data_IF_130288991108
#
_entry.id   IF_130288991108
#
_cell.length_a   1.000
_cell.length_b   1.000
_cell.length_c   1.000
_cell.angle_alpha   90.00
_cell.angle_beta   90.00
_cell.angle_gamma   90.00
#
_symmetry.space_group_name_H-M   'P 1'
#
loop_
_entity.id
_entity.type
_entity.pdbx_description
1 polymer ?
#
# COMPACT_ATOMS: atom_id res chain seq x y z
N UNK A 1 -24.90 1.94 3.31
CA UNK A 1 -24.45 3.47 3.10
C UNK A 1 -23.44 4.28 4.10
N UNK A 2 -22.97 3.39 4.97
CA UNK A 2 -22.11 4.26 6.41
C UNK A 2 -21.29 4.15 5.35
N UNK A 3 -20.25 3.14 4.99
CA UNK A 3 -18.91 2.89 4.18
C UNK A 3 -18.96 3.56 3.06
N UNK A 4 -19.60 4.18 2.21
CA UNK A 4 -18.96 5.09 1.29
C UNK A 4 -19.26 6.99 2.14
N UNK A 5 -19.76 6.87 2.73
CA UNK A 5 -19.69 8.09 3.49
C UNK A 5 -18.74 8.49 4.56
N UNK A 6 -18.37 7.42 5.01
CA UNK A 6 -16.57 7.11 5.46
C UNK A 6 -15.47 7.15 4.79
N UNK A 7 -15.46 6.90 3.74
CA UNK A 7 -14.78 6.82 2.19
C UNK A 7 -14.02 7.96 1.64
N UNK A 8 -15.57 8.74 1.90
CA UNK A 8 -15.48 10.14 1.35
C UNK A 8 -14.97 11.03 2.14
N UNK A 9 -15.62 11.07 3.53
CA UNK A 9 -14.41 11.90 4.72
C UNK A 9 -13.08 11.38 4.65
N UNK A 10 -12.19 10.30 4.44
CA UNK A 10 -11.43 10.10 4.46
C UNK A 10 -10.78 10.44 3.34
N UNK A 11 -11.08 10.69 1.90
CA UNK A 11 -10.66 11.33 0.60
C UNK A 11 -10.52 12.79 1.03
N UNK A 12 -11.52 13.26 1.11
CA UNK A 12 -11.50 14.63 1.80
C UNK A 12 -10.01 15.36 2.53
N UNK A 13 -9.92 14.57 3.48
CA UNK A 13 -8.61 14.68 4.21
C UNK A 13 -7.35 14.46 3.68
N UNK A 14 -6.89 13.45 2.75
CA UNK A 14 -6.06 13.20 2.59
C UNK A 14 -4.83 14.24 1.74
N UNK A 15 -5.47 15.08 0.60
CA UNK A 15 -4.62 16.31 0.31
C UNK A 15 -3.97 16.87 1.15
N UNK A 16 -4.99 17.57 2.05
CA UNK A 16 -4.37 18.19 3.65
C UNK A 16 -3.20 16.95 4.07
N UNK A 17 -3.59 16.09 4.61
CA UNK A 17 -2.53 15.77 5.31
C UNK A 17 -1.09 15.25 4.47
N UNK A 18 -1.25 15.22 3.12
CA UNK A 18 -0.23 14.95 2.32
C UNK A 18 0.90 16.11 2.45
N UNK A 19 0.07 17.02 2.43
CA UNK A 19 1.00 18.49 2.37
C UNK A 19 1.53 18.85 3.90
N UNK A 20 1.00 18.27 4.90
CA UNK A 20 1.51 18.66 5.78
C UNK A 20 2.73 17.64 6.27
N UNK A 21 2.51 16.23 5.55
CA UNK A 21 3.71 15.40 5.83
C UNK A 21 5.30 16.10 4.87
N UNK A 22 4.27 16.95 3.69
CA UNK A 22 5.87 17.55 2.98
C UNK A 22 6.19 18.70 3.69
N UNK A 23 5.63 19.17 4.52
CA UNK A 23 5.79 20.22 5.23
C UNK A 23 6.46 20.03 6.14
N UNK A 24 6.60 18.61 7.13
CA UNK A 24 7.30 18.48 8.12
C UNK A 24 8.47 17.71 7.53
N UNK A 25 8.52 17.02 6.53
CA UNK A 25 10.04 16.52 5.90
C UNK A 25 10.80 17.68 5.75
N UNK A 26 10.07 18.88 5.12
CA UNK A 26 11.43 19.76 4.51
C UNK A 26 11.86 21.10 5.40
N UNK A 27 10.76 20.73 6.73
CA UNK A 27 11.01 21.41 8.22
C UNK A 27 12.05 20.76 8.63
N UNK A 28 12.15 19.40 8.85
CA UNK A 28 12.93 18.51 9.79
C UNK A 28 14.31 18.66 9.09
N UNK A 29 14.06 18.30 7.46
CA UNK A 29 15.90 18.54 6.61
C UNK A 29 16.62 19.76 7.14
N UNK A 30 15.15 21.15 7.05
CA UNK A 30 16.03 22.29 7.49
C UNK A 30 16.71 22.00 8.88
N UNK A 31 16.03 21.84 9.92
CA UNK A 31 16.79 21.28 11.49
C UNK A 31 17.80 20.79 11.38
N UNK A 32 17.66 19.71 10.23
CA UNK A 32 18.96 18.61 10.54
C UNK A 32 20.21 19.24 10.09
N UNK A 33 20.21 19.50 9.14
CA UNK A 33 21.58 20.65 8.40
C UNK A 33 21.88 21.30 9.29
N UNK A 34 21.04 22.05 9.90
CA UNK A 34 21.06 23.34 10.93
C UNK A 34 21.94 23.19 12.20
N UNK A 35 21.53 21.75 12.64
CA UNK A 35 22.51 21.29 13.69
C UNK A 35 23.68 20.60 13.22
N UNK A 36 23.91 19.91 11.69
CA UNK A 36 25.38 19.48 11.73
C UNK A 36 26.59 20.71 11.38
N UNK A 37 25.46 22.13 11.13
CA UNK A 37 25.96 23.12 11.00
C UNK A 37 26.47 23.41 12.47
N UNK A 38 25.74 23.48 13.30
CA UNK A 38 25.93 23.84 15.19
C UNK A 38 27.12 22.57 15.47
N UNK A 39 27.14 21.71 14.99
CA UNK A 39 28.19 21.20 15.38
C UNK A 39 29.73 21.06 14.78
N UNK A 40 29.64 21.98 13.28
CA UNK A 40 31.09 22.13 13.00
C UNK A 40 31.06 23.54 13.83
N UNK A 41 30.02 24.61 13.62
CA UNK A 41 30.58 25.66 15.28
C UNK A 41 30.87 25.34 16.40
N UNK A 42 30.29 24.90 17.22
CA UNK A 42 30.77 23.87 18.42
C UNK A 42 32.39 23.05 18.34
N UNK A 43 33.00 22.77 17.44
CA UNK A 43 34.30 22.51 16.97
C UNK A 43 35.12 23.19 16.67
N UNK A 44 35.02 24.23 16.46
CA UNK A 44 35.53 25.98 16.02
C UNK A 44 35.78 26.47 17.42
N UNK A 45 34.51 26.34 17.94
CA UNK A 45 35.09 26.77 19.51
C UNK A 45 35.68 26.39 20.60
N UNK A 46 35.42 25.03 20.47
CA UNK A 46 36.85 23.78 21.23
C UNK A 46 38.24 24.19 21.00
N UNK A 47 38.15 24.81 19.69
CA UNK A 47 39.78 25.20 19.13
C UNK A 47 40.05 26.24 19.86
N UNK A 48 39.45 27.59 19.53
CA UNK A 48 39.20 28.52 20.06
C UNK A 48 39.33 28.96 21.93
N UNK A 49 38.55 28.28 22.14
CA UNK A 49 39.62 27.98 23.61
C UNK A 49 40.27 27.20 23.87
N UNK A 50 40.65 26.27 23.44
CA UNK A 50 41.79 25.90 23.22
C UNK A 50 43.34 26.37 22.85
N UNK A 51 43.14 27.35 22.11
CA UNK A 51 44.15 28.87 21.68
C UNK A 51 43.99 29.00 22.81
N UNK A 52 43.18 29.31 23.39
CA UNK A 52 43.25 30.35 24.72
C UNK A 52 43.30 30.31 25.95
N UNK A 53 43.34 28.63 26.55
CA UNK A 53 44.42 28.16 27.30
C UNK A 53 45.98 27.83 27.27
N UNK A 54 46.09 27.96 25.97
CA UNK A 54 47.97 28.13 25.56
C UNK A 54 47.90 29.68 25.79
N UNK A 55 47.73 30.39 25.80
CA UNK A 55 47.98 32.09 25.32
C UNK A 55 48.09 32.57 26.96
N UNK A 56 47.05 31.81 27.87
CA UNK A 56 47.13 32.30 29.31
C UNK A 56 48.00 31.47 29.84
N UNK A 57 48.81 30.29 29.57
CA UNK A 57 49.80 29.79 30.09
C UNK A 57 50.80 30.69 29.88
N UNK A 58 50.76 31.61 29.04
CA UNK A 58 52.05 32.43 29.14
C UNK A 58 52.05 33.31 29.98
N UNK A 59 52.32 33.84 31.17
CA UNK A 59 52.11 34.58 31.90
C UNK A 59 53.57 35.28 31.97
N UNK A 60 53.68 36.50 32.84
CA UNK A 60 54.80 37.10 32.88
C UNK A 60 55.19 36.88 34.23
N UNK A 61 54.48 36.33 34.75
CA UNK A 61 54.95 35.73 36.66
C UNK A 61 55.51 34.23 36.09
N UNK A 62 56.84 33.76 36.32
CA UNK A 62 57.48 32.25 36.71
C UNK A 62 56.57 31.69 37.42
N UNK A 63 55.76 30.52 37.30
CA UNK A 63 54.97 29.96 38.35
C UNK A 63 54.28 30.09 38.53
N UNK A 64 52.96 30.98 38.15
CA UNK A 64 51.74 31.36 38.59
C UNK A 64 50.69 30.58 38.58
N UNK A 65 50.68 29.63 39.74
CA UNK A 65 49.35 28.74 40.05
C UNK A 65 47.85 29.20 39.29
N UNK A 66 47.65 30.42 39.78
CA UNK A 66 45.84 30.84 39.26
C UNK A 66 45.87 30.99 37.53
N UNK A 67 46.93 30.98 36.54
CA UNK A 67 46.85 31.03 35.28
C UNK A 67 47.50 29.74 34.77
N UNK A 68 47.40 28.58 35.45
CA UNK A 68 47.55 27.11 35.53
C UNK A 68 46.23 26.21 35.44
N UNK A 69 45.75 27.25 36.29
CA UNK A 69 44.52 26.46 37.06
C UNK A 69 43.13 26.89 35.98
N UNK A 70 43.30 28.16 35.54
CA UNK A 70 42.47 28.35 34.47
C UNK A 70 42.72 28.46 33.11
N UNK A 71 43.77 27.89 33.23
CA UNK A 71 44.23 27.04 31.48
C UNK A 71 43.66 25.50 31.67
N UNK A 72 43.32 25.02 32.74
CA UNK A 72 42.90 23.82 32.82
C UNK A 72 41.76 23.72 33.00
N UNK A 73 40.54 24.71 33.40
CA UNK A 73 39.35 24.41 33.17
C UNK A 73 39.05 25.05 31.63
N UNK A 74 39.63 26.62 30.75
CA UNK A 74 39.80 25.93 29.48
C UNK A 74 39.71 24.87 28.83
N UNK A 75 40.67 24.04 29.02
CA UNK A 75 40.52 22.85 28.43
C UNK A 75 39.73 21.93 28.54
N UNK A 76 38.90 21.95 30.22
CA UNK A 76 37.48 21.41 30.26
C UNK A 76 36.54 21.67 29.40
N UNK A 77 36.27 23.50 28.97
CA UNK A 77 35.59 24.19 28.48
C UNK A 77 35.55 23.17 27.03
N UNK A 78 36.86 23.63 26.77
CA UNK A 78 37.48 22.74 25.33
C UNK A 78 36.60 21.60 24.98
N UNK A 79 36.85 20.51 25.67
CA UNK A 79 36.58 19.12 25.80
C UNK A 79 35.01 18.75 25.96
N UNK A 80 34.32 19.64 26.86
CA UNK A 80 32.80 19.65 26.73
C UNK A 80 32.18 20.24 24.88
N UNK A 81 32.78 21.05 24.91
CA UNK A 81 32.44 21.49 23.61
C UNK A 81 32.77 20.52 22.48
N UNK A 82 33.53 19.98 22.29
CA UNK A 82 33.83 19.20 21.59
C UNK A 82 32.99 17.94 22.13
N UNK A 83 32.59 17.48 23.18
CA UNK A 83 31.36 16.08 23.26
C UNK A 83 30.45 16.39 22.69
N UNK A 84 29.71 18.13 22.83
CA UNK A 84 28.99 18.26 22.80
C UNK A 84 28.63 18.44 21.09
N UNK A 85 29.50 18.52 20.19
CA UNK A 85 29.71 18.73 18.75
C UNK A 85 29.52 17.27 18.64
N UNK A 86 30.15 16.45 18.64
CA UNK A 86 30.24 14.68 18.98
C UNK A 86 28.51 14.23 19.02
N UNK A 87 28.04 14.94 19.77
CA UNK A 87 26.94 14.40 20.35
C UNK A 87 25.57 15.15 19.39
N UNK A 88 25.85 16.37 18.62
CA UNK A 88 24.64 17.01 17.64
C UNK A 88 24.99 16.32 16.34
N UNK A 89 26.35 15.99 16.00
CA UNK A 89 26.48 15.04 14.37
C UNK A 89 25.96 13.83 14.97
N UNK A 90 25.90 12.91 16.01
CA UNK A 90 25.28 11.84 16.24
C UNK A 90 23.64 11.69 16.23
N UNK A 91 23.18 13.17 16.79
CA UNK A 91 22.00 12.92 16.84
C UNK A 91 21.41 13.54 15.38
N UNK A 92 21.76 14.41 14.79
CA UNK A 92 21.47 14.56 13.48
C UNK A 92 21.73 13.53 12.06
N UNK A 93 22.59 12.67 12.16
CA UNK A 93 22.59 11.37 11.49
C UNK A 93 21.59 10.66 12.17
N UNK A 94 21.07 10.18 13.23
CA UNK A 94 20.06 9.64 13.75
C UNK A 94 18.73 9.93 12.65
N UNK A 95 18.32 11.42 13.27
CA UNK A 95 17.56 12.03 12.71
C UNK A 95 17.16 11.74 11.25
N UNK A 96 18.28 12.10 9.97
CA UNK A 96 18.24 12.00 9.10
C UNK A 96 17.83 10.53 8.66
N UNK A 97 18.54 9.74 9.12
CA UNK A 97 18.08 8.10 8.86
C UNK A 97 16.86 7.38 9.65
N UNK A 98 16.23 7.80 10.72
CA UNK A 98 15.53 7.20 11.18
C UNK A 98 14.19 7.87 11.16
N UNK A 99 14.18 9.25 11.49
CA UNK A 99 12.91 10.53 11.53
C UNK A 99 12.52 10.75 10.18
N UNK A 100 13.54 11.38 9.20
CA UNK A 100 13.06 11.90 8.00
C UNK A 100 12.81 10.53 7.21
N UNK A 101 13.53 9.65 7.24
CA UNK A 101 12.74 8.31 6.44
C UNK A 101 11.33 7.90 6.27
N UNK A 102 11.07 7.78 8.13
CA UNK A 102 9.73 7.21 8.31
C UNK A 102 8.78 8.42 8.13
N UNK A 103 9.40 9.81 8.37
CA UNK A 103 8.14 10.63 7.67
C UNK A 103 7.86 10.68 6.14
N UNK A 104 9.32 9.91 5.36
CA UNK A 104 8.57 9.88 3.78
C UNK A 104 7.87 8.75 3.83
N UNK A 105 8.10 7.67 3.79
CA UNK A 105 7.47 6.41 3.99
C UNK A 105 5.64 6.56 4.38
N UNK A 106 5.68 7.59 5.16
CA UNK A 106 4.01 7.90 5.82
C UNK A 106 3.52 8.77 4.72
N UNK A 107 4.45 9.53 4.12
CA UNK A 107 3.43 10.25 3.04
C UNK A 107 3.51 9.67 1.54
N UNK A 108 4.86 8.36 1.46
CA UNK A 108 4.72 7.97 0.56
C UNK A 108 3.05 6.50 0.02
N UNK A 109 2.90 6.33 1.95
CA UNK A 109 1.74 5.29 1.66
C UNK A 109 0.33 6.33 1.81
N UNK A 110 0.17 7.45 2.50
CA UNK A 110 -0.81 8.18 1.78
C UNK A 110 -1.58 8.25 0.64
N UNK A 111 -0.04 8.56 0.01
CA UNK A 111 -0.01 8.95 -1.76
C UNK A 111 -0.51 7.69 -2.43
N UNK A 112 -0.18 6.15 -1.99
CA UNK A 112 -0.72 5.04 -2.23
C UNK A 112 -2.50 4.83 -2.22
N UNK A 113 -2.69 5.41 -0.87
CA UNK A 113 -3.40 5.53 -0.27
C UNK A 113 -4.67 6.16 -1.23
N UNK A 114 -4.70 7.47 -1.77
CA UNK A 114 -4.99 8.05 -2.75
C UNK A 114 -5.52 7.50 -4.05
N UNK A 115 -4.20 7.21 -4.61
CA UNK A 115 -4.02 6.22 -5.70
C UNK A 115 -5.03 5.41 -5.88
N UNK A 116 -4.96 4.27 -4.86
CA UNK A 116 -5.83 3.39 -4.38
C UNK A 116 -7.97 3.73 -4.41
N UNK A 117 -7.93 5.06 -3.89
CA UNK A 117 -8.95 5.60 -4.36
C UNK A 117 -9.52 6.09 -5.77
N UNK A 118 -8.89 6.77 -6.05
CA UNK A 118 -8.81 6.90 -7.14
C UNK A 118 -9.36 6.13 -8.57
N UNK A 119 -8.19 4.72 -8.34
CA UNK A 119 -8.24 3.74 -8.94
C UNK A 119 -9.75 2.63 -8.46
N UNK A 120 -10.15 3.23 -7.48
CA UNK A 120 -11.90 2.45 -7.05
C UNK A 120 -12.80 2.99 -8.25
N UNK A 121 -12.40 4.76 -7.84
CA UNK A 121 -13.57 5.28 -8.20
C UNK A 121 -13.41 5.12 -9.98
N UNK A 122 -12.50 4.83 -10.58
CA UNK A 122 -12.42 4.61 -11.99
C UNK A 122 -13.31 3.54 -12.42
N UNK A 123 -13.34 2.23 -11.40
CA UNK A 123 -14.03 1.00 -11.56
C UNK A 123 -15.42 1.17 -11.67
N UNK A 124 -15.86 1.88 -10.64
CA UNK A 124 -16.78 2.59 -9.78
C UNK A 124 -17.69 3.30 -11.31
N UNK A 125 -16.97 4.34 -12.25
CA UNK A 125 -17.39 5.19 -13.27
C UNK A 125 -17.67 4.16 -14.30
N UNK A 126 -16.55 3.08 -14.46
CA UNK A 126 -16.80 2.71 -15.89
C UNK A 126 -17.50 1.49 -15.82
N UNK A 127 -18.85 1.24 -14.72
CA UNK A 127 -19.82 0.81 -14.80
C UNK A 127 -19.88 -0.95 -15.20
N UNK A 128 -18.61 -1.33 -14.40
CA UNK A 128 -18.18 -3.04 -14.57
C UNK A 128 -19.53 -3.94 -13.87
N UNK A 129 -19.37 -3.12 -12.48
CA UNK A 129 -20.01 -4.21 -11.25
C UNK A 129 -21.56 -4.20 -11.93
N UNK A 130 -21.89 -2.83 -12.75
CA UNK A 130 -23.80 -3.12 -13.34
C UNK A 130 -23.58 -4.02 -14.69
N UNK A 131 -22.47 -4.08 -14.89
CA UNK A 131 -22.61 -5.07 -16.43
C UNK A 131 -22.25 -6.37 -15.97
N UNK A 132 -21.83 -6.43 -14.80
CA UNK A 132 -21.76 -7.99 -14.31
C UNK A 132 -22.93 -8.31 -13.98
N UNK A 133 -23.99 -7.38 -13.35
CA UNK A 133 -25.16 -7.69 -12.89
C UNK A 133 -26.29 -8.17 -14.11
N UNK A 134 -25.88 -7.11 -15.22
CA UNK A 134 -26.69 -7.07 -16.83
C UNK A 134 -26.41 -8.63 -17.11
N UNK A 135 -24.75 -9.55 -16.30
CA UNK A 135 -24.83 -10.38 -17.29
C UNK A 135 -25.30 -11.51 -16.16
N UNK A 136 -25.22 -11.42 -14.93
CA UNK A 136 -25.57 -12.75 -13.97
C UNK A 136 -27.44 -12.70 -14.36
N UNK A 137 -27.52 -11.54 -14.42
CA UNK A 137 -29.73 -11.78 -14.77
C UNK A 137 -30.27 -12.47 -16.05
N UNK A 138 -29.00 -12.24 -17.14
CA UNK A 138 -29.53 -12.28 -18.26
C UNK A 138 -29.38 -13.84 -18.56
N UNK A 139 -27.82 -14.77 -17.59
CA UNK A 139 -27.76 -16.11 -17.01
C UNK A 139 -28.82 -16.95 -16.11
N UNK A 140 -29.45 -16.00 -15.10
CA UNK A 140 -29.81 -16.34 -14.19
C UNK A 140 -31.28 -16.83 -15.21
N UNK A 141 -32.17 -15.46 -15.92
CA UNK A 141 -32.98 -16.16 -16.54
C UNK A 141 -32.96 -17.21 -17.69
N UNK A 142 -31.91 -17.46 -18.57
CA UNK A 142 -31.52 -18.65 -19.54
C UNK A 142 -31.30 -19.64 -18.48
N UNK A 143 -30.88 -19.69 -17.42
CA UNK A 143 -30.97 -21.04 -16.24
C UNK A 143 -32.49 -21.29 -15.82
N UNK A 144 -33.67 -20.23 -15.49
CA UNK A 144 -34.79 -20.39 -15.12
C UNK A 144 -35.46 -21.01 -16.46
N UNK A 145 -35.22 -20.34 -17.72
CA UNK A 145 -35.82 -21.05 -19.23
C UNK A 145 -35.76 -22.68 -19.43
N UNK A 146 -34.44 -22.93 -19.06
CA UNK A 146 -33.71 -24.09 -19.15
C UNK A 146 -34.19 -25.31 -18.10
N UNK A 147 -34.65 -24.75 -16.92
CA UNK A 147 -35.08 -25.63 -16.04
C UNK A 147 -36.66 -25.44 -16.15
N UNK A 148 -37.27 -24.75 -16.79
CA UNK A 148 -39.45 -24.76 -16.93
C UNK A 148 -38.95 -25.81 -17.96
N UNK A 149 -38.03 -25.77 -18.93
CA UNK A 149 -38.15 -26.31 -20.47
C UNK A 149 -37.72 -27.95 -20.24
N UNK A 150 -37.27 -28.68 -19.44
CA UNK A 150 -37.03 -29.56 -18.63
C UNK A 150 -38.14 -30.35 -17.37
N UNK A 151 -38.47 -29.03 -16.97
CA UNK A 151 -39.74 -29.93 -16.02
C UNK A 151 -40.56 -30.04 -16.78
N UNK A 152 -41.00 -29.19 -18.05
CA UNK A 152 -42.42 -28.91 -19.23
C UNK A 152 -41.86 -30.99 -19.65
N UNK A 153 -40.43 -31.14 -20.19
CA UNK A 153 -40.50 -32.29 -20.79
C UNK A 153 -40.55 -33.70 -19.82
N UNK A 154 -40.73 -33.82 -18.55
CA UNK A 154 -40.62 -34.38 -17.81
C UNK A 154 -42.38 -34.71 -17.39
N UNK A 155 -43.29 -33.55 -18.18
CA UNK A 155 -44.75 -33.94 -18.13
C UNK A 155 -45.63 -33.49 -18.89
N UNK A 156 -45.84 -34.77 -19.80
CA UNK A 156 -46.34 -34.01 -20.99
C UNK A 156 -46.77 -35.15 -22.15
N UNK A 157 -47.18 -36.50 -21.96
CA UNK A 157 -47.89 -37.51 -23.01
C UNK A 157 -48.60 -36.88 -23.52
N UNK A 158 -49.21 -36.48 -24.77
CA UNK A 158 -50.56 -37.03 -25.33
C UNK A 158 -50.94 -35.52 -25.83
N UNK A 159 -51.42 -35.67 -27.53
CA UNK A 159 -52.59 -34.74 -27.91
C UNK A 159 -52.25 -33.68 -29.01
N UNK A 160 -52.05 -34.21 -30.20
CA UNK A 160 -52.04 -33.59 -31.57
C UNK A 160 -53.09 -32.46 -31.95
N UNK A 161 -52.85 -31.51 -33.21
CA UNK A 161 -53.68 -31.15 -33.71
C UNK A 161 -53.03 -30.41 -34.84
N UNK A 162 -53.77 -30.05 -36.21
CA UNK A 162 -52.94 -29.90 -37.35
C UNK A 162 -54.02 -28.50 -38.12
N UNK A 163 -53.24 -27.68 -38.56
CA UNK A 163 -54.13 -27.06 -39.65
C UNK A 163 -53.25 -25.96 -40.32
N UNK A 164 -52.93 -26.01 -41.34
CA UNK A 164 -52.77 -24.98 -42.55
C UNK A 164 -52.83 -23.79 -42.66
N UNK A 165 -51.97 -22.66 -43.76
CA UNK A 165 -50.67 -23.25 -44.74
C UNK A 165 -51.04 -22.00 -45.58
N UNK A 166 -49.57 -21.36 -45.69
CA UNK A 166 -49.30 -20.54 -47.07
C UNK A 166 -48.04 -20.14 -47.35
N UNK A 167 -47.05 -20.76 -48.82
CA UNK A 167 -45.88 -19.78 -48.46
C UNK A 167 -45.68 -18.79 -49.12
N UNK A 168 -44.39 -17.70 -49.23
CA UNK A 168 -43.32 -18.21 -49.81
C UNK A 168 -42.19 -17.99 -49.20
N UNK A 169 -40.51 -18.83 -48.78
CA UNK A 169 -40.09 -18.48 -49.44
C UNK A 169 -38.80 -18.34 -49.17
N UNK A 170 -37.77 -19.78 -49.10
CA UNK A 170 -36.27 -19.10 -48.81
C UNK A 170 -35.57 -19.54 -47.62
N UNK A 171 -35.44 -21.04 -47.66
CA UNK A 171 -35.02 -22.34 -46.31
C UNK A 171 -33.82 -22.87 -47.43
N UNK A 172 -32.88 -22.41 -47.01
CA UNK A 172 -31.26 -22.98 -47.27
C UNK A 172 -31.17 -24.24 -46.23
N UNK A 173 -31.93 -25.42 -46.27
CA UNK A 173 -31.91 -26.43 -44.94
C UNK A 173 -30.25 -27.02 -45.15
N UNK A 174 -29.73 -26.99 -44.25
CA UNK A 174 -28.84 -28.30 -43.62
C UNK A 174 -29.84 -29.15 -42.25
N UNK A 175 -30.01 -30.38 -42.52
CA UNK A 175 -30.50 -31.32 -41.41
C UNK A 175 -28.94 -32.00 -41.12
N UNK A 176 -28.35 -31.98 -39.67
CA UNK A 176 -27.34 -32.71 -39.43
C UNK A 176 -27.48 -32.51 -37.71
N UNK A 177 -27.59 -33.86 -37.52
CA UNK A 177 -27.06 -34.12 -36.38
C UNK A 177 -26.17 -33.37 -35.24
N UNK A 178 -26.23 -33.05 -34.24
CA UNK A 178 -25.51 -32.07 -33.29
C UNK A 178 -25.87 -33.18 -31.68
N UNK A 179 -26.57 -34.32 -31.64
CA UNK A 179 -26.47 -35.11 -30.62
C UNK A 179 -24.89 -35.50 -30.06
N UNK A 180 -24.05 -35.46 -31.29
CA UNK A 180 -22.61 -35.83 -30.53
C UNK A 180 -21.73 -34.56 -29.56
N UNK A 181 -22.17 -33.57 -30.20
CA UNK A 181 -21.37 -32.12 -29.53
C UNK A 181 -21.94 -31.85 -27.80
N UNK A 182 -22.95 -32.83 -27.32
CA UNK A 182 -23.31 -32.28 -25.99
C UNK A 182 -22.35 -33.16 -25.56
N UNK A 183 -22.21 -34.16 -25.80
CA UNK A 183 -21.11 -35.13 -24.97
C UNK A 183 -19.19 -34.45 -24.96
N UNK A 184 -19.02 -34.12 -26.03
CA UNK A 184 -18.14 -33.34 -26.04
C UNK A 184 -18.02 -32.35 -24.95
N UNK A 185 -18.75 -31.58 -25.07
CA UNK A 185 -18.60 -30.52 -23.89
C UNK A 185 -18.50 -30.98 -22.16
N UNK A 186 -19.44 -31.80 -22.15
CA UNK A 186 -19.60 -32.66 -20.59
C UNK A 186 -18.10 -33.61 -20.28
N UNK A 187 -16.98 -33.89 -21.71
CA UNK A 187 -16.00 -34.50 -21.02
C UNK A 187 -14.81 -33.81 -21.22
N UNK A 188 -14.92 -33.00 -21.67
CA UNK A 188 -14.01 -31.40 -20.93
C UNK A 188 -14.76 -31.00 -19.83
N UNK A 189 -15.53 -30.47 -19.47
CA UNK A 189 -16.20 -30.25 -18.23
C UNK A 189 -15.75 -31.35 -17.26
N UNK A 190 -15.50 -32.44 -17.10
CA UNK A 190 -15.02 -33.56 -16.38
C UNK A 190 -13.80 -33.32 -16.05
N UNK A 191 -12.71 -33.01 -17.57
CA UNK A 191 -11.24 -33.09 -17.37
C UNK A 191 -10.98 -31.92 -16.56
N UNK A 192 -11.84 -30.90 -16.37
CA UNK A 192 -11.13 -29.06 -16.39
C UNK A 192 -11.58 -29.54 -14.35
N UNK A 193 -12.76 -30.28 -14.13
CA UNK A 193 -13.30 -30.18 -12.89
C UNK A 193 -11.84 -31.45 -11.60
N UNK A 194 -11.49 -32.33 -12.70
CA UNK A 194 -10.37 -33.47 -12.07
C UNK A 194 -9.39 -32.41 -12.66
N UNK A 195 -8.99 -31.67 -13.18
CA UNK A 195 -7.83 -30.54 -13.04
C UNK A 195 -7.75 -30.00 -11.98
N UNK A 196 -9.06 -28.89 -11.51
CA UNK A 196 -8.64 -28.39 -9.76
C UNK A 196 -9.33 -29.16 -9.19
N UNK A 197 -9.19 -30.55 -8.90
CA UNK A 197 -9.56 -31.39 -8.00
C UNK A 197 -7.91 -31.83 -7.68
N UNK A 198 -7.17 -32.25 -8.59
CA UNK A 198 -5.74 -32.63 -8.64
C UNK A 198 -4.65 -31.14 -7.94
N UNK A 199 -5.09 -30.11 -8.46
CA UNK A 199 -4.27 -28.65 -7.85
C UNK A 199 -5.15 -28.70 -6.53
N UNK A 200 -5.90 -28.78 -6.01
CA UNK A 200 -6.62 -28.77 -4.87
C UNK A 200 -5.67 -29.59 -3.81
N UNK A 201 -5.19 -30.71 -4.18
CA UNK A 201 -4.33 -31.64 -3.38
C UNK A 201 -2.49 -31.09 -3.00
N UNK A 202 -2.44 -29.65 -4.13
CA UNK A 202 -1.25 -29.39 -3.73
C UNK A 202 -1.08 -28.00 -2.77
N UNK A 203 -1.94 -27.67 -1.74
CA UNK A 203 -2.01 -26.28 -1.27
C UNK A 203 -1.79 -26.82 0.16
N UNK A 204 -0.50 -27.46 0.58
CA UNK A 204 0.21 -27.10 1.54
C UNK A 204 0.29 -25.96 1.42
N UNK A 205 -0.37 -25.03 2.69
CA UNK A 205 -0.41 -23.85 3.31
C UNK A 205 -0.81 -23.78 4.53
N UNK A 206 -0.74 -25.01 5.50
CA UNK A 206 -0.95 -24.66 6.94
C UNK A 206 -0.34 -23.67 7.25
N UNK A 207 -1.23 -22.87 7.51
CA UNK A 207 -0.98 -21.39 8.37
C UNK A 207 -1.69 -21.64 9.41
N UNK A 208 -0.48 -22.29 10.82
CA UNK A 208 -0.83 -22.86 11.82
C UNK A 208 -1.76 -22.29 13.09
N UNK A 209 -2.78 -22.38 13.42
CA UNK A 209 -3.93 -22.08 14.35
C UNK A 209 -3.88 -21.47 15.58
N UNK A 210 -2.39 -21.24 16.02
CA UNK A 210 -1.95 -20.45 17.23
C UNK A 210 -1.78 -19.08 17.49
N UNK A 211 -1.71 -18.33 16.72
CA UNK A 211 -2.02 -16.83 16.57
C UNK A 211 -3.13 -16.19 16.95
N UNK A 212 -4.03 -16.81 17.74
CA UNK A 212 -4.95 -16.16 18.35
C UNK A 212 -5.22 -16.14 19.87
N UNK A 213 -4.46 -15.62 20.58
CA UNK A 213 -3.70 -15.23 21.93
C UNK A 213 -2.89 -14.02 22.06
N UNK A 214 -2.89 -12.72 22.43
CA UNK A 214 -2.45 -11.80 23.48
C UNK A 214 -3.07 -10.57 22.61
N UNK A 215 -4.25 -10.02 24.13
CA UNK A 215 -4.46 -8.92 23.87
C UNK A 215 -5.99 -8.82 24.56
#
# INVERSE_FOLDING_TARGET
MTLDLEVEAVKRRLPASIEYYRTMVATLDRIQKRSEASAADYTRFSLAVGALADCEKQCHIDDCYNCGQLSQAYGKIGTHFSQASTLMEVQARAAQQGMVESLKRHRDLLISVRELFQRRDRIREGNMAEMLKKRIASNEAKLKTLRTSATNAAGGSGGGGAAVGNGEGGGGGVTGSNSASIGLYDEKIEKITNNINSVSSLRLFRFPSTWFMIA
#
